data_IF_778192570733
#
_entry.id   IF_778192570733
#
_cell.length_a   1.000
_cell.length_b   1.000
_cell.length_c   1.000
_cell.angle_alpha   90.00
_cell.angle_beta   90.00
_cell.angle_gamma   90.00
#
_symmetry.space_group_name_H-M   'P 1'
#
loop_
_entity.id
_entity.type
_entity.pdbx_description
1 polymer ?
#
# COMPACT_ATOMS: atom_id res chain seq x y z
N UNK A 1 43.30 35.43 -1.58
CA UNK A 1 42.70 34.40 -2.25
C UNK A 1 41.75 34.86 -2.96
N UNK A 2 41.69 34.86 -4.26
CA UNK A 2 40.80 35.49 -5.43
C UNK A 2 39.36 34.73 -5.41
N UNK A 3 38.50 36.29 -4.95
CA UNK A 3 37.00 35.88 -4.63
C UNK A 3 36.14 35.10 -5.38
N UNK A 4 36.62 34.98 -6.70
CA UNK A 4 36.47 33.66 -7.79
C UNK A 4 36.75 32.38 -7.49
N UNK A 5 37.66 31.98 -6.73
CA UNK A 5 38.27 31.20 -6.77
C UNK A 5 37.30 30.44 -5.21
N UNK A 6 37.55 31.56 -4.25
CA UNK A 6 36.02 30.75 -3.32
C UNK A 6 34.67 30.78 -3.97
N UNK A 7 34.32 31.44 -4.34
CA UNK A 7 33.11 30.95 -4.73
C UNK A 7 32.79 29.50 -5.90
N UNK A 8 33.75 29.41 -6.67
CA UNK A 8 34.00 27.91 -7.67
C UNK A 8 34.28 26.64 -6.22
N UNK A 9 34.85 27.19 -5.46
CA UNK A 9 34.97 25.72 -4.02
C UNK A 9 33.96 26.00 -3.40
N UNK A 10 32.82 26.99 -2.99
CA UNK A 10 31.48 26.74 -2.58
C UNK A 10 30.71 26.31 -3.26
N UNK A 11 30.59 26.40 -4.59
CA UNK A 11 29.65 25.62 -5.14
C UNK A 11 30.05 24.39 -5.67
N UNK A 12 31.58 23.44 -5.66
CA UNK A 12 31.57 22.78 -5.92
C UNK A 12 31.33 21.83 -4.06
N UNK A 13 31.12 22.11 -2.94
CA UNK A 13 31.37 22.11 -1.93
C UNK A 13 29.83 21.67 -1.35
N UNK A 14 28.51 22.53 -2.23
CA UNK A 14 27.17 21.87 -2.27
C UNK A 14 26.63 20.92 -2.38
N UNK A 15 27.47 20.55 -4.10
CA UNK A 15 27.14 19.77 -5.09
C UNK A 15 27.51 18.23 -4.25
N UNK A 16 28.81 17.95 -3.81
CA UNK A 16 28.84 17.13 -3.27
C UNK A 16 28.06 16.54 -1.94
N UNK A 17 27.66 17.30 -1.15
CA UNK A 17 27.18 17.22 0.07
C UNK A 17 25.39 18.02 -0.12
N UNK A 18 25.31 17.29 -1.53
CA UNK A 18 23.52 17.57 -1.90
C UNK A 18 23.13 15.97 -2.47
N UNK A 19 23.99 14.71 -2.55
CA UNK A 19 24.11 13.68 -2.99
C UNK A 19 23.58 13.00 -1.70
N UNK A 20 22.51 12.72 -1.30
CA UNK A 20 22.27 11.65 0.22
C UNK A 20 21.81 10.28 -0.20
N UNK A 21 22.47 9.21 -0.29
CA UNK A 21 22.62 7.97 -0.59
C UNK A 21 20.78 7.91 -0.32
N UNK A 22 20.51 6.90 -0.98
CA UNK A 22 18.95 5.88 -0.94
C UNK A 22 19.07 5.15 0.71
N UNK A 23 18.35 6.25 1.46
CA UNK A 23 18.42 5.50 3.31
C UNK A 23 17.33 4.55 3.23
N UNK A 24 17.15 3.17 3.57
CA UNK A 24 16.19 1.89 4.10
C UNK A 24 16.22 1.57 2.41
N UNK A 25 17.51 0.57 1.94
CA UNK A 25 17.11 -0.74 1.43
C UNK A 25 17.35 -1.98 1.86
N UNK A 26 16.57 -2.55 1.96
CA UNK A 26 16.22 -3.93 2.02
C UNK A 26 17.34 -4.89 0.86
N UNK A 27 18.10 -5.68 1.34
CA UNK A 27 19.50 -6.51 0.79
C UNK A 27 18.51 -7.91 1.02
N UNK A 28 18.39 -8.20 -0.63
CA UNK A 28 17.51 -10.31 -0.38
C UNK A 28 18.64 -11.03 0.08
N UNK A 29 19.28 -11.17 0.53
CA UNK A 29 20.58 -12.07 0.54
C UNK A 29 20.61 -13.20 1.51
N UNK A 30 19.24 -13.02 2.44
CA UNK A 30 19.64 -14.53 3.72
C UNK A 30 17.87 -14.57 3.71
N UNK A 31 18.07 -16.01 4.56
CA UNK A 31 17.03 -17.06 5.08
C UNK A 31 16.35 -16.12 5.64
N UNK A 32 14.75 -16.74 5.69
CA UNK A 32 13.77 -15.66 6.32
C UNK A 32 13.57 -14.43 5.50
N UNK A 33 12.87 -14.24 4.03
CA UNK A 33 12.65 -13.19 3.37
C UNK A 33 11.14 -13.03 3.95
N UNK A 34 10.36 -14.16 3.90
CA UNK A 34 8.70 -13.51 3.83
C UNK A 34 8.65 -12.47 4.42
N UNK A 35 9.20 -12.83 5.77
CA UNK A 35 8.83 -11.71 7.12
C UNK A 35 9.28 -10.36 6.89
N UNK A 36 10.60 -10.12 6.60
CA UNK A 36 11.30 -8.83 6.45
C UNK A 36 10.74 -8.40 4.46
N UNK A 37 10.07 -9.22 3.79
CA UNK A 37 9.59 -8.33 2.62
C UNK A 37 8.16 -7.86 3.11
N UNK A 38 7.10 -8.69 3.74
CA UNK A 38 6.04 -8.73 4.35
C UNK A 38 5.96 -6.75 5.53
N UNK A 39 6.73 -7.16 6.43
CA UNK A 39 7.21 -5.80 6.82
C UNK A 39 7.46 -4.77 6.35
N UNK A 40 8.17 -4.66 4.93
CA UNK A 40 9.03 -3.80 4.14
C UNK A 40 7.96 -3.40 3.26
N UNK A 41 7.05 -4.35 2.82
CA UNK A 41 5.61 -3.60 1.94
C UNK A 41 4.64 -3.39 2.95
N UNK A 42 4.19 -3.42 3.61
CA UNK A 42 2.90 -2.85 4.81
C UNK A 42 4.10 -1.98 5.85
N UNK A 43 4.88 -1.89 6.25
CA UNK A 43 5.69 -0.64 7.20
C UNK A 43 5.76 0.46 6.42
N UNK A 44 5.75 0.40 5.17
CA UNK A 44 6.08 2.04 4.33
C UNK A 44 4.76 2.61 3.48
N UNK A 45 4.01 1.70 3.98
CA UNK A 45 2.84 2.10 2.90
C UNK A 45 1.76 2.80 4.18
N UNK A 46 1.74 4.07 4.20
CA UNK A 46 0.56 4.91 5.19
C UNK A 46 -0.32 5.41 4.26
N UNK A 47 -1.45 4.54 4.90
CA UNK A 47 -2.88 5.11 4.36
C UNK A 47 -3.62 6.14 4.22
N UNK A 48 -3.76 6.80 3.38
CA UNK A 48 -4.13 8.59 3.26
C UNK A 48 -5.84 8.30 2.85
N UNK A 49 -6.27 9.85 3.81
CA UNK A 49 -7.50 10.21 3.40
C UNK A 49 -7.52 10.40 1.61
N UNK A 50 -8.80 9.70 0.59
CA UNK A 50 -8.83 9.99 -0.48
C UNK A 50 -7.85 8.83 -1.76
N UNK A 51 -7.64 7.61 -0.54
CA UNK A 51 -6.98 6.58 -1.42
C UNK A 51 -8.30 5.64 -1.60
N UNK A 52 -7.78 4.93 -2.86
CA UNK A 52 -8.89 3.58 -3.10
C UNK A 52 -8.39 2.01 -2.07
N UNK A 53 -8.79 1.75 -1.80
CA UNK A 53 -8.48 0.08 -1.20
C UNK A 53 -9.15 -0.50 -1.86
N UNK A 54 -9.02 -1.84 -2.35
CA UNK A 54 -8.94 -3.25 -2.47
C UNK A 54 -9.05 -4.03 -1.29
N UNK A 55 -10.30 -4.31 -1.39
CA UNK A 55 -10.15 -5.53 0.13
C UNK A 55 -10.89 -6.64 -0.85
N UNK A 56 -9.86 -7.80 -0.76
CA UNK A 56 -10.09 -9.10 -1.15
C UNK A 56 -10.09 -9.93 0.42
N UNK A 57 -11.22 -10.93 0.67
CA UNK A 57 -11.15 -11.70 2.26
C UNK A 57 -11.15 -13.32 1.29
N UNK A 58 -10.21 -13.78 1.99
CA UNK A 58 -9.97 -15.38 1.64
C UNK A 58 -10.18 -15.91 2.80
N UNK A 59 -10.70 -17.00 2.54
CA UNK A 59 -10.43 -18.56 3.53
C UNK A 59 -10.31 -19.72 3.02
N UNK A 60 -10.43 -20.73 3.87
CA UNK A 60 -10.42 -22.28 3.46
C UNK A 60 -11.80 -22.79 2.46
N UNK A 61 -12.64 -22.27 3.33
CA UNK A 61 -13.85 -22.12 2.58
C UNK A 61 -14.68 -21.21 1.47
N UNK A 62 -14.53 -21.54 0.45
CA UNK A 62 -15.25 -20.67 -0.89
C UNK A 62 -16.87 -20.14 -0.67
N UNK A 63 -16.96 -20.84 -0.01
CA UNK A 63 -18.72 -20.28 0.39
C UNK A 63 -18.81 -19.46 1.55
N UNK A 64 -17.92 -19.16 2.64
CA UNK A 64 -17.78 -18.58 3.53
C UNK A 64 -17.37 -17.18 3.41
N UNK A 65 -16.83 -16.85 2.38
CA UNK A 65 -16.33 -15.74 1.89
C UNK A 65 -16.71 -14.87 0.72
N UNK A 66 -18.01 -15.76 0.29
CA UNK A 66 -18.73 -14.92 -0.93
C UNK A 66 -19.74 -13.50 -0.63
N UNK A 67 -20.02 -13.81 1.03
CA UNK A 67 -20.73 -12.43 1.20
C UNK A 67 -20.09 -11.25 1.33
N UNK A 68 -18.40 -11.35 1.55
CA UNK A 68 -17.58 -10.34 1.76
C UNK A 68 -17.09 -9.85 0.69
N UNK A 69 -16.99 -10.50 -0.23
CA UNK A 69 -16.45 -10.20 -2.06
C UNK A 69 -17.48 -10.18 -2.84
N UNK A 70 -18.63 -9.22 -2.70
CA UNK A 70 -19.22 -8.84 -3.17
C UNK A 70 -18.87 -7.84 -4.61
N UNK A 71 -19.54 -8.10 -5.68
CA UNK A 71 -19.02 -7.04 -6.71
C UNK A 71 -20.36 -6.31 -6.70
N UNK A 72 -20.05 -5.18 -6.96
CA UNK A 72 -21.22 -3.73 -6.77
C UNK A 72 -22.22 -3.88 -7.85
N UNK A 73 -21.98 -4.40 -8.81
CA UNK A 73 -23.46 -4.64 -9.78
C UNK A 73 -24.30 -5.89 -9.19
N UNK A 74 -23.91 -6.38 -8.16
CA UNK A 74 -24.74 -7.27 -7.46
C UNK A 74 -26.33 -6.47 -6.49
N UNK A 75 -25.77 -5.22 -6.21
CA UNK A 75 -26.48 -4.39 -5.03
C UNK A 75 -28.10 -3.99 -5.46
N UNK A 76 -28.62 -4.92 -5.77
CA UNK A 76 -29.57 -5.14 -6.03
C UNK A 76 -30.69 -5.91 -6.77
N UNK A 77 -31.00 -7.41 -6.04
CA UNK A 77 -32.10 -8.08 -6.46
C UNK A 77 -32.42 -8.73 -7.85
N UNK A 78 -31.73 -9.54 -7.97
CA UNK A 78 -31.58 -10.45 -8.98
C UNK A 78 -31.38 -11.86 -8.76
N UNK A 79 -32.22 -12.69 -8.31
CA UNK A 79 -31.96 -14.09 -8.49
C UNK A 79 -32.27 -14.87 -9.30
N UNK A 80 -31.31 -14.21 -10.44
CA UNK A 80 -30.94 -15.23 -11.79
C UNK A 80 -30.35 -16.30 -11.26
N UNK A 81 -30.93 -17.66 -11.31
CA UNK A 81 -30.69 -18.51 -11.17
C UNK A 81 -30.05 -18.55 -12.66
N UNK A 82 -28.41 -18.81 -12.86
CA UNK A 82 -27.47 -19.30 -13.95
C UNK A 82 -26.24 -19.62 -13.42
N UNK A 83 -25.75 -20.39 -13.64
CA UNK A 83 -24.33 -20.75 -13.34
C UNK A 83 -23.34 -20.30 -14.53
N UNK A 84 -22.71 -19.15 -13.96
CA UNK A 84 -21.98 -18.44 -14.51
C UNK A 84 -20.88 -18.40 -13.70
N UNK A 85 -19.57 -18.98 -13.47
CA UNK A 85 -18.03 -18.89 -13.11
C UNK A 85 -18.19 -17.16 -12.40
N UNK A 86 -18.40 -17.35 -11.08
CA UNK A 86 -18.80 -15.62 -10.75
C UNK A 86 -17.29 -15.49 -10.00
N UNK A 87 -16.35 -14.51 -11.19
CA UNK A 87 -14.91 -14.10 -10.47
C UNK A 87 -15.35 -13.51 -9.70
N UNK A 88 -14.23 -13.62 -8.29
CA UNK A 88 -14.37 -13.33 -7.01
C UNK A 88 -13.32 -12.03 -7.47
N UNK A 89 -14.51 -10.50 -7.16
CA UNK A 89 -13.58 -9.70 -7.43
C UNK A 89 -13.83 -8.38 -6.65
N UNK A 90 -11.94 -7.95 -6.03
CA UNK A 90 -12.11 -7.22 -4.65
C UNK A 90 -13.07 -6.03 -4.75
N UNK A 91 -13.36 -5.77 -3.61
CA UNK A 91 -14.63 -4.49 -3.30
C UNK A 91 -13.68 -3.73 -2.90
N UNK A 92 -14.19 -2.38 -3.43
CA UNK A 92 -13.25 -1.18 -3.56
C UNK A 92 -14.29 0.10 -2.69
N UNK A 93 -13.13 0.55 -1.67
CA UNK A 93 -13.73 1.36 -0.34
C UNK A 93 -12.69 2.75 -0.49
N UNK A 94 -13.37 3.82 -0.58
CA UNK A 94 -12.71 5.02 -0.46
C UNK A 94 -12.19 5.32 0.98
N UNK A 95 -11.11 5.65 1.47
CA UNK A 95 -10.92 6.15 2.62
C UNK A 95 -11.29 7.41 2.57
N UNK A 96 -12.27 7.74 3.42
CA UNK A 96 -12.94 8.94 4.06
C UNK A 96 -12.27 9.08 5.48
N UNK A 97 -12.63 10.23 6.45
CA UNK A 97 -12.57 10.12 7.76
C UNK A 97 -12.73 8.91 8.73
N UNK A 98 -13.81 8.50 8.54
CA UNK A 98 -14.97 7.41 8.86
C UNK A 98 -13.88 6.61 8.86
N UNK A 99 -13.52 5.73 7.83
CA UNK A 99 -13.13 4.66 7.34
C UNK A 99 -11.48 4.53 7.68
N UNK A 100 -11.19 6.14 7.81
CA UNK A 100 -9.30 5.71 8.46
C UNK A 100 -9.62 5.50 9.72
N UNK A 101 -10.34 6.26 10.78
CA UNK A 101 -10.28 5.91 12.10
C UNK A 101 -10.99 4.73 12.18
N UNK A 102 -11.83 3.70 11.54
CA UNK A 102 -11.55 2.79 11.63
C UNK A 102 -10.51 1.75 11.68
N UNK A 103 -10.02 1.88 10.50
CA UNK A 103 -8.18 1.40 10.55
C UNK A 103 -7.67 1.32 11.07
N UNK A 104 -7.54 2.48 11.76
CA UNK A 104 -6.59 2.82 12.69
C UNK A 104 -7.01 1.90 14.06
N UNK A 105 -8.20 1.64 14.05
CA UNK A 105 -8.30 0.93 15.68
C UNK A 105 -7.95 -0.38 15.30
N UNK A 106 -7.61 -0.98 14.06
CA UNK A 106 -7.54 -2.83 13.66
C UNK A 106 -6.16 -2.50 13.09
N UNK A 107 -5.19 -1.64 12.71
CA UNK A 107 -3.86 -1.72 12.05
C UNK A 107 -3.22 -0.09 12.59
N UNK A 108 -2.21 -0.76 13.45
CA UNK A 108 -1.60 0.62 14.10
C UNK A 108 -0.01 1.20 13.25
N UNK A 109 -0.36 1.17 11.99
CA UNK A 109 0.37 0.91 10.85
C UNK A 109 -0.36 2.06 9.99
N UNK A 110 -1.46 2.94 10.44
CA UNK A 110 -2.02 3.82 9.88
C UNK A 110 -2.31 5.05 10.96
#
# INVERSE_FOLDING_TARGET
>A
MNKKIITYITLLSVILLSCRPKQDMIYMSKHNMEEEVAKAKFQKLHIQEGDVLLILVSALDEIAVKPFNLNTANKVGSDSGRGINQYVEPSQYLVNEDVKGILEKYDNRI
#
